data_IF_800728808125
#
_entry.id   IF_800728808125
#
_cell.length_a   1.000
_cell.length_b   1.000
_cell.length_c   1.000
_cell.angle_alpha   90.00
_cell.angle_beta   90.00
_cell.angle_gamma   90.00
#
_symmetry.space_group_name_H-M   'P 1'
#
loop_
_entity.id
_entity.type
_entity.pdbx_description
1 polymer ?
#
# COMPACT_ATOMS: atom_id res chain seq x y z
N UNK A 1 -49.56 -54.21 -4.39
CA UNK A 1 -49.03 -52.59 -3.17
C UNK A 1 -47.91 -53.03 -3.31
N UNK A 2 -47.62 -54.27 -2.62
CA UNK A 2 -46.16 -54.56 -2.29
C UNK A 2 -44.79 -53.98 -2.99
N UNK A 3 -45.20 -54.29 -4.29
CA UNK A 3 -44.28 -54.60 -5.37
C UNK A 3 -43.72 -53.11 -5.69
N UNK A 4 -44.92 -52.12 -5.69
CA UNK A 4 -44.67 -50.75 -6.10
C UNK A 4 -43.77 -50.02 -4.68
N UNK A 5 -44.02 -50.24 -3.70
CA UNK A 5 -43.55 -49.97 -2.61
C UNK A 5 -42.23 -49.98 -2.44
N UNK A 6 -41.65 -51.37 -2.77
CA UNK A 6 -40.40 -51.62 -2.71
C UNK A 6 -39.26 -51.20 -3.73
N UNK A 7 -40.03 -51.30 -4.86
CA UNK A 7 -39.11 -50.63 -6.07
C UNK A 7 -38.96 -48.75 -5.76
N UNK A 8 -40.27 -48.52 -5.29
CA UNK A 8 -39.49 -46.81 -4.96
C UNK A 8 -38.67 -46.88 -3.58
N UNK A 9 -38.77 -47.64 -2.52
CA UNK A 9 -37.42 -47.87 -1.75
C UNK A 9 -35.91 -48.26 -2.54
N UNK A 10 -35.81 -48.71 -3.46
CA UNK A 10 -34.77 -49.20 -4.01
C UNK A 10 -34.40 -48.02 -4.97
N UNK A 11 -34.90 -47.52 -5.44
CA UNK A 11 -34.63 -46.07 -6.29
C UNK A 11 -33.96 -44.79 -4.94
N UNK A 12 -35.11 -44.59 -4.18
CA UNK A 12 -34.69 -43.57 -3.07
C UNK A 12 -33.23 -44.48 -2.38
N UNK A 13 -32.73 -45.50 -1.93
CA UNK A 13 -31.78 -45.63 -1.56
C UNK A 13 -30.57 -45.55 -2.46
N UNK A 14 -30.60 -45.97 -3.98
CA UNK A 14 -30.08 -45.47 -5.24
C UNK A 14 -29.68 -44.52 -5.19
N UNK A 15 -30.20 -43.16 -5.12
CA UNK A 15 -30.43 -42.27 -5.55
C UNK A 15 -29.45 -41.35 -4.11
N UNK A 16 -29.90 -41.53 -2.85
CA UNK A 16 -28.93 -41.67 -1.80
C UNK A 16 -27.49 -42.08 -1.84
N UNK A 17 -27.03 -43.30 -2.31
CA UNK A 17 -26.43 -43.79 -1.96
C UNK A 17 -25.44 -43.19 -3.40
N UNK A 18 -25.77 -42.67 -4.66
CA UNK A 18 -25.21 -42.28 -5.70
C UNK A 18 -24.76 -40.19 -4.91
N UNK A 19 -25.74 -39.69 -4.82
CA UNK A 19 -25.56 -38.16 -3.80
C UNK A 19 -24.34 -38.65 -2.61
N UNK A 20 -23.78 -39.60 -2.01
CA UNK A 20 -23.08 -39.79 -1.06
C UNK A 20 -21.82 -39.83 -1.88
N UNK A 21 -21.90 -40.85 -2.72
CA UNK A 21 -20.59 -40.63 -3.30
C UNK A 21 -20.14 -39.71 -4.71
N UNK A 22 -21.49 -39.03 -4.68
CA UNK A 22 -20.83 -37.56 -5.59
C UNK A 22 -20.05 -36.57 -4.46
N UNK A 23 -20.65 -36.39 -3.45
CA UNK A 23 -19.70 -35.62 -2.17
C UNK A 23 -19.25 -36.07 -1.62
N UNK A 24 -18.62 -37.06 -1.91
CA UNK A 24 -17.24 -37.94 -1.32
C UNK A 24 -16.38 -37.83 -2.43
N UNK A 25 -16.59 -37.69 -3.76
CA UNK A 25 -15.63 -37.21 -4.91
C UNK A 25 -15.41 -35.77 -4.71
N UNK A 26 -16.39 -34.90 -4.45
CA UNK A 26 -16.05 -33.72 -4.31
C UNK A 26 -15.19 -33.22 -2.93
N UNK A 27 -15.43 -34.00 -2.30
CA UNK A 27 -14.52 -33.30 -1.07
C UNK A 27 -12.69 -34.29 -1.02
N UNK A 28 -12.79 -35.34 -1.32
CA UNK A 28 -11.79 -36.21 -2.12
C UNK A 28 -10.93 -34.75 -2.85
N UNK A 29 -11.54 -34.12 -4.09
CA UNK A 29 -11.07 -33.39 -5.11
C UNK A 29 -10.71 -31.97 -4.55
N UNK A 30 -11.64 -31.54 -3.55
CA UNK A 30 -11.34 -30.37 -2.53
C UNK A 30 -9.71 -30.39 -1.68
N UNK A 31 -9.74 -31.70 -1.20
CA UNK A 31 -8.74 -32.10 -0.49
C UNK A 31 -7.39 -32.20 -1.16
N UNK A 32 -7.66 -33.01 -2.06
CA UNK A 32 -6.58 -33.56 -2.94
C UNK A 32 -5.87 -31.58 -3.79
N UNK A 33 -6.62 -31.02 -4.19
CA UNK A 33 -6.20 -29.26 -4.50
C UNK A 33 -5.71 -28.96 -3.24
N UNK A 34 -6.21 -28.63 -2.38
CA UNK A 34 -5.54 -28.00 -1.31
C UNK A 34 -4.39 -28.26 -1.11
N UNK A 35 -3.94 -30.10 -0.91
CA UNK A 35 -2.61 -30.72 -0.39
C UNK A 35 -1.90 -30.88 -1.56
N UNK A 36 -2.46 -30.30 -2.82
CA UNK A 36 -0.97 -29.97 -4.10
C UNK A 36 -0.98 -28.84 -4.19
N UNK A 37 -1.42 -27.85 -3.85
CA UNK A 37 -1.20 -26.04 -3.24
C UNK A 37 0.18 -25.86 -2.33
N UNK A 38 -0.31 -26.63 -0.97
CA UNK A 38 0.25 -26.97 -0.18
C UNK A 38 1.98 -27.45 -0.44
N UNK A 39 1.64 -28.45 -1.10
CA UNK A 39 2.70 -28.93 -1.75
C UNK A 39 3.72 -28.18 -2.99
N UNK A 40 2.88 -27.31 -3.63
CA UNK A 40 3.71 -26.28 -4.33
C UNK A 40 4.02 -25.25 -3.90
N UNK A 41 3.99 -24.75 -3.14
CA UNK A 41 4.77 -23.75 -2.26
C UNK A 41 6.79 -24.24 -2.72
N UNK A 42 6.48 -25.51 -2.72
CA UNK A 42 7.97 -25.70 -2.36
C UNK A 42 8.46 -25.98 -4.11
N UNK A 43 8.40 -25.20 -5.27
CA UNK A 43 8.75 -24.96 -6.19
C UNK A 43 9.64 -24.07 -6.40
N UNK A 44 10.44 -23.83 -5.07
CA UNK A 44 12.03 -23.10 -5.55
C UNK A 44 12.76 -23.82 -5.86
N UNK A 45 12.92 -23.35 -7.51
CA UNK A 45 14.32 -24.05 -7.99
C UNK A 45 15.53 -23.74 -7.20
N UNK A 46 15.76 -25.14 -7.17
CA UNK A 46 17.10 -25.17 -6.47
C UNK A 46 18.17 -24.23 -6.45
N UNK A 47 19.02 -23.16 -5.93
CA UNK A 47 19.49 -22.00 -6.74
C UNK A 47 20.30 -22.78 -7.22
N UNK A 48 20.39 -22.66 -8.21
CA UNK A 48 21.68 -23.10 -9.71
C UNK A 48 22.51 -22.10 -9.62
N UNK A 49 24.01 -22.26 -9.37
CA UNK A 49 24.96 -21.23 -9.27
C UNK A 49 24.94 -20.84 -10.88
N UNK A 50 24.03 -19.79 -10.94
CA UNK A 50 23.94 -19.49 -12.46
C UNK A 50 25.13 -19.57 -13.41
N UNK A 51 25.32 -19.62 -14.32
CA UNK A 51 26.26 -19.28 -15.46
C UNK A 51 26.07 -18.01 -15.54
N UNK A 52 25.74 -16.70 -14.66
CA UNK A 52 25.15 -15.35 -15.00
C UNK A 52 26.76 -15.15 -14.84
N UNK A 53 27.48 -14.10 -15.52
CA UNK A 53 28.71 -13.80 -14.75
C UNK A 53 28.51 -12.79 -13.69
N UNK A 54 29.04 -13.00 -12.50
CA UNK A 54 28.84 -11.64 -11.54
C UNK A 54 28.62 -10.11 -12.20
N UNK A 55 27.49 -9.40 -11.94
CA UNK A 55 27.17 -8.48 -12.06
C UNK A 55 28.18 -7.88 -11.76
N UNK A 56 29.14 -7.15 -13.26
CA UNK A 56 30.40 -5.82 -13.02
C UNK A 56 29.64 -4.70 -12.26
N UNK A 57 28.23 -4.83 -11.79
CA UNK A 57 27.97 -3.74 -10.55
C UNK A 57 27.29 -4.63 -9.70
N UNK A 58 28.86 -4.70 -8.88
CA UNK A 58 28.41 -5.35 -6.94
C UNK A 58 27.61 -4.24 -6.09
N UNK A 59 26.57 -3.29 -7.15
CA UNK A 59 26.06 -2.25 -6.27
C UNK A 59 24.50 -2.19 -6.90
N UNK A 60 23.99 -2.81 -6.85
CA UNK A 60 22.56 -2.43 -7.51
C UNK A 60 21.90 -1.48 -6.77
N UNK A 61 21.09 -0.32 -7.16
CA UNK A 61 21.32 0.48 -6.07
C UNK A 61 19.56 -0.38 -5.62
N UNK A 62 19.54 0.10 -4.16
CA UNK A 62 17.95 -0.20 -3.32
C UNK A 62 16.72 -0.24 -4.44
N UNK A 63 16.01 -1.38 -4.22
CA UNK A 63 14.96 -1.34 -4.55
C UNK A 63 13.99 -0.32 -4.18
N UNK A 64 13.27 0.41 -5.06
CA UNK A 64 12.47 1.49 -4.73
C UNK A 64 11.32 0.93 -3.97
N UNK A 65 11.30 2.34 -2.53
CA UNK A 65 10.33 2.27 -1.55
C UNK A 65 9.13 2.77 -1.78
N UNK A 66 7.96 2.45 -1.51
CA UNK A 66 6.87 2.52 -1.44
C UNK A 66 5.89 2.92 -0.71
N UNK A 67 5.18 3.29 -0.01
CA UNK A 67 3.95 3.23 1.13
C UNK A 67 2.92 3.53 0.52
N UNK A 68 1.80 2.58 1.15
CA UNK A 68 0.15 2.98 0.94
C UNK A 68 -0.14 4.16 1.52
N UNK A 69 -0.73 5.63 0.98
CA UNK A 69 -1.40 6.23 1.65
C UNK A 69 -3.00 6.58 1.46
N UNK A 70 -3.97 6.29 1.64
CA UNK A 70 -5.41 6.19 1.27
C UNK A 70 -5.23 5.36 0.56
N UNK A 71 -6.08 5.28 -1.30
CA UNK A 71 -5.73 4.21 -2.00
C UNK A 71 -4.39 4.47 -2.91
N UNK A 72 -3.69 5.67 -2.50
CA UNK A 72 -2.40 5.43 -3.24
C UNK A 72 -1.38 5.35 -2.76
N UNK A 73 0.13 4.91 -3.83
CA UNK A 73 1.31 4.82 -3.87
C UNK A 73 2.49 5.46 -3.73
N UNK A 74 2.71 6.35 -2.53
CA UNK A 74 3.73 7.13 -2.34
C UNK A 74 5.27 6.05 -2.90
N UNK A 75 5.96 7.32 -3.40
CA UNK A 75 7.52 7.02 -3.30
C UNK A 75 7.96 7.00 -1.98
N UNK A 76 8.83 6.60 -1.24
CA UNK A 76 9.17 6.48 -0.09
C UNK A 76 9.10 4.79 1.11
N UNK A 77 9.07 5.26 2.17
CA UNK A 77 9.34 6.65 2.81
C UNK A 77 11.13 7.15 3.19
N UNK A 78 11.26 8.32 2.95
CA UNK A 78 12.91 8.49 3.12
C UNK A 78 13.06 9.31 4.34
N UNK A 79 14.30 9.11 4.95
CA UNK A 79 14.52 9.77 6.45
C UNK A 79 14.78 11.36 5.79
N UNK A 80 13.89 12.44 6.28
CA UNK A 80 13.47 13.48 6.07
C UNK A 80 15.22 14.07 6.26
N UNK A 81 15.87 13.59 6.90
CA UNK A 81 17.57 14.13 7.65
C UNK A 81 18.32 13.96 6.20
N UNK A 82 18.08 13.01 5.52
CA UNK A 82 19.17 12.72 4.51
C UNK A 82 18.17 13.45 3.00
N UNK A 83 16.93 13.88 3.21
CA UNK A 83 15.74 13.57 1.78
C UNK A 83 15.46 15.40 2.20
N UNK A 84 15.83 16.05 2.59
CA UNK A 84 14.98 17.36 3.35
C UNK A 84 14.69 18.22 1.65
N UNK A 85 15.39 18.24 0.41
CA UNK A 85 14.68 18.72 -0.64
C UNK A 85 14.15 17.81 -1.64
N UNK A 86 12.96 18.52 -1.91
CA UNK A 86 12.41 17.80 -2.93
C UNK A 86 12.52 19.07 -4.26
N UNK A 87 12.49 18.41 -5.24
CA UNK A 87 12.90 18.59 -6.49
C UNK A 87 11.75 18.99 -7.72
N UNK A 88 10.91 17.81 -7.39
CA UNK A 88 9.81 17.63 -8.18
C UNK A 88 8.58 18.42 -8.15
N UNK A 89 7.94 18.26 -8.60
CA UNK A 89 6.02 18.10 -8.76
C UNK A 89 5.29 17.42 -8.66
N UNK A 90 4.29 17.43 -7.30
CA UNK A 90 4.21 16.71 -6.74
C UNK A 90 2.98 17.21 -5.26
N UNK A 91 2.57 16.03 -4.90
CA UNK A 91 1.89 16.30 -3.54
C UNK A 91 2.63 15.36 -2.54
N UNK A 92 3.42 15.51 -1.57
CA UNK A 92 4.24 15.40 -0.67
C UNK A 92 3.63 15.31 0.79
N UNK A 93 4.20 13.68 1.31
CA UNK A 93 3.74 13.74 2.93
C UNK A 93 5.00 13.71 4.33
N UNK A 94 4.69 14.44 5.19
CA UNK A 94 5.92 14.21 5.88
C UNK A 94 5.11 12.89 7.32
N UNK A 95 6.05 12.19 7.34
CA UNK A 95 5.70 10.96 8.62
C UNK A 95 5.94 11.16 9.71
N UNK A 96 5.30 10.87 10.49
CA UNK A 96 6.37 10.26 12.22
C UNK A 96 6.13 8.84 11.83
N UNK A 97 7.89 8.49 12.31
CA UNK A 97 7.78 6.97 12.41
C UNK A 97 7.50 6.49 14.07
N UNK A 98 6.65 6.01 14.61
CA UNK A 98 6.84 5.33 15.62
C UNK A 98 6.60 3.82 15.82
N UNK A 99 6.86 3.14 16.53
CA UNK A 99 7.15 1.74 16.92
C UNK A 99 7.16 0.97 15.61
N UNK A 100 7.28 1.44 14.40
CA UNK A 100 7.79 1.18 13.10
C UNK A 100 6.87 1.11 12.36
N UNK A 101 5.52 1.74 12.57
CA UNK A 101 4.62 2.66 11.84
C UNK A 101 4.91 3.92 11.39
N UNK A 102 4.25 4.54 10.31
CA UNK A 102 4.07 5.71 9.68
C UNK A 102 2.77 6.50 10.33
N UNK A 103 2.69 7.29 11.04
CA UNK A 103 1.81 8.21 11.16
C UNK A 103 1.59 9.21 9.75
N UNK A 104 0.78 9.84 9.39
CA UNK A 104 0.98 10.82 8.05
C UNK A 104 1.00 12.18 9.30
N UNK A 105 1.35 13.05 9.58
CA UNK A 105 1.44 14.34 10.25
C UNK A 105 1.26 15.64 9.27
N UNK A 106 1.62 15.95 8.40
CA UNK A 106 1.18 17.30 7.25
C UNK A 106 1.40 16.44 5.74
N UNK A 107 0.43 17.03 5.07
CA UNK A 107 0.27 17.38 3.48
C UNK A 107 0.81 18.29 3.29
N UNK A 108 1.44 18.46 1.76
CA UNK A 108 1.81 19.67 0.91
C UNK A 108 2.18 19.11 -0.55
N UNK A 109 1.96 20.07 -1.47
CA UNK A 109 1.98 20.30 -2.29
C UNK A 109 3.64 21.06 -2.76
N UNK A 110 4.35 21.05 -3.92
CA UNK A 110 5.76 21.33 -4.37
C UNK A 110 5.24 21.87 -5.78
N UNK A 111 5.92 22.70 -6.00
CA UNK A 111 6.06 23.58 -7.82
C UNK A 111 7.45 23.08 -8.03
N UNK A 112 8.38 23.98 -7.42
CA UNK A 112 9.77 24.40 -7.25
C UNK A 112 10.57 23.63 -6.45
N UNK A 113 11.63 23.49 -6.76
CA UNK A 113 12.70 22.88 -5.71
C UNK A 113 13.02 23.72 -4.64
N UNK A 114 12.22 22.79 -3.09
CA UNK A 114 12.23 23.40 -1.79
C UNK A 114 12.63 22.78 -0.79
N UNK A 115 13.44 23.43 0.44
CA UNK A 115 13.63 22.70 1.46
C UNK A 115 13.03 22.56 2.82
N UNK A 116 12.63 21.18 2.74
CA UNK A 116 11.33 20.40 3.76
C UNK A 116 11.62 21.25 5.40
N UNK A 117 12.91 21.52 5.76
CA UNK A 117 13.58 21.46 7.38
C UNK A 117 13.41 22.77 7.36
N UNK A 118 13.29 23.94 6.01
CA UNK A 118 12.72 25.27 6.02
C UNK A 118 11.64 25.85 6.00
N UNK A 119 10.47 24.53 6.27
CA UNK A 119 8.70 24.46 6.04
C UNK A 119 8.42 25.33 7.26
N UNK A 120 7.58 26.42 7.25
CA UNK A 120 6.87 27.19 8.25
C UNK A 120 6.21 25.88 9.47
N UNK A 121 5.72 24.89 8.66
CA UNK A 121 5.19 23.53 9.61
C UNK A 121 6.35 23.06 10.52
N UNK A 122 7.44 23.00 9.66
CA UNK A 122 8.42 22.13 10.62
C UNK A 122 8.61 22.27 11.77
N UNK A 123 8.28 23.27 12.66
CA UNK A 123 8.00 23.66 13.90
C UNK A 123 6.61 22.14 14.39
N UNK A 124 5.44 21.92 14.04
CA UNK A 124 4.53 21.25 14.12
C UNK A 124 4.98 20.21 14.06
N UNK A 125 5.52 19.99 12.86
CA UNK A 125 6.26 18.03 12.69
C UNK A 125 7.06 17.62 13.97
N UNK A 126 7.70 18.37 14.50
CA UNK A 126 8.65 18.02 15.69
C UNK A 126 7.47 17.92 16.63
N UNK A 127 7.02 19.34 17.35
CA UNK A 127 6.21 18.97 18.16
C UNK A 127 5.20 17.49 17.99
N UNK A 128 4.96 17.26 16.83
CA UNK A 128 3.55 15.83 16.73
C UNK A 128 4.33 14.84 16.69
N UNK A 129 5.88 14.61 16.12
CA UNK A 129 6.47 13.53 16.35
C UNK A 129 7.93 13.35 17.41
N UNK A 130 7.40 13.80 18.53
CA UNK A 130 8.68 13.57 19.53
C UNK A 130 9.65 14.71 19.70
N UNK A 131 9.88 15.38 19.30
CA UNK A 131 10.97 16.74 18.80
C UNK A 131 11.88 16.07 18.34
N UNK A 132 11.80 14.69 17.48
CA UNK A 132 13.11 14.25 17.28
C UNK A 132 13.06 14.04 15.72
N UNK A 133 14.14 14.92 14.80
CA UNK A 133 14.33 14.59 13.63
C UNK A 133 14.57 13.47 12.70
N UNK A 134 14.87 12.58 13.56
CA UNK A 134 15.32 11.08 13.45
C UNK A 134 14.07 10.62 13.00
N UNK A 135 13.02 10.48 13.44
CA UNK A 135 11.64 9.98 13.20
C UNK A 135 10.39 10.89 12.03
N UNK A 136 11.36 11.95 11.65
CA UNK A 136 10.40 12.40 10.78
C UNK A 136 10.97 11.89 8.82
N UNK A 137 9.78 11.07 8.05
CA UNK A 137 10.49 10.98 7.23
C UNK A 137 9.31 11.60 6.05
N UNK A 138 9.38 11.29 4.86
CA UNK A 138 9.27 11.76 3.83
C UNK A 138 8.73 10.92 2.79
N UNK A 139 7.45 10.96 2.04
CA UNK A 139 7.08 9.90 1.21
C UNK A 139 6.45 11.26 -0.04
N UNK A 140 6.73 11.11 -1.32
CA UNK A 140 5.82 11.58 -2.41
C UNK A 140 4.84 11.19 -3.49
N UNK A 141 4.30 11.61 -3.91
CA UNK A 141 3.39 10.93 -5.07
C UNK A 141 3.50 12.67 -6.64
N UNK A 142 4.89 12.01 -6.99
CA UNK A 142 5.25 12.74 -8.52
C UNK A 142 3.94 13.39 -9.08
N UNK A 143 3.62 14.12 -9.70
CA UNK A 143 2.72 14.75 -10.66
C UNK A 143 3.52 15.96 -11.55
N UNK A 144 3.86 15.20 -12.34
CA UNK A 144 5.33 15.94 -13.35
C UNK A 144 3.68 17.13 -13.97
N UNK A 145 4.73 18.24 -14.54
CA UNK A 145 4.09 19.57 -14.52
C UNK A 145 3.36 19.47 -16.15
N UNK A 146 3.44 18.59 -17.01
CA UNK A 146 3.09 18.66 -18.29
C UNK A 146 2.16 17.17 -18.04
N UNK A 147 1.84 17.31 -17.26
CA UNK A 147 0.77 16.22 -17.45
C UNK A 147 -0.50 16.76 -15.94
N UNK A 148 -0.03 17.33 -15.13
CA UNK A 148 -0.88 17.63 -14.09
C UNK A 148 -0.65 19.56 -13.94
N UNK A 149 -1.93 20.52 -13.90
CA UNK A 149 -1.81 21.69 -14.00
C UNK A 149 -1.63 21.85 -12.07
N UNK A 150 -1.72 23.21 -11.93
CA UNK A 150 -1.50 23.22 -10.64
C UNK A 150 -2.94 23.16 -9.92
N UNK A 151 -3.90 23.08 -10.13
CA UNK A 151 -5.16 23.29 -9.47
C UNK A 151 -5.42 21.64 -9.36
N UNK A 152 -4.87 20.72 -10.25
CA UNK A 152 -5.26 19.14 -9.93
C UNK A 152 -4.24 18.82 -8.88
N UNK A 153 -3.10 19.42 -8.51
CA UNK A 153 -1.88 18.92 -7.57
C UNK A 153 -2.99 19.22 -6.01
N UNK A 154 -3.74 20.66 -6.42
CA UNK A 154 -4.31 21.14 -5.36
C UNK A 154 -5.04 20.49 -4.73
N UNK A 155 -6.23 19.89 -5.93
CA UNK A 155 -7.39 19.40 -5.17
C UNK A 155 -7.14 17.90 -5.00
N UNK A 156 -6.03 17.19 -5.53
CA UNK A 156 -5.61 16.03 -4.82
C UNK A 156 -4.64 16.38 -3.47
N UNK A 157 -4.12 17.01 -3.52
CA UNK A 157 -4.10 17.24 -1.70
C UNK A 157 -4.58 17.55 -1.06
N UNK A 158 -6.10 18.61 -1.21
CA UNK A 158 -7.25 18.90 -0.29
C UNK A 158 -7.91 17.76 -0.20
N UNK A 159 -8.24 16.48 -1.26
CA UNK A 159 -8.64 15.56 -0.56
C UNK A 159 -7.79 14.61 0.01
N UNK A 160 -6.88 14.39 -0.14
CA UNK A 160 -5.92 13.67 0.99
C UNK A 160 -6.14 14.31 2.21
N UNK A 161 -5.92 15.65 2.61
CA UNK A 161 -6.54 16.16 3.41
C UNK A 161 -7.84 16.07 4.14
N UNK A 162 -8.61 16.10 3.15
CA UNK A 162 -10.07 16.09 4.43
C UNK A 162 -10.12 14.32 4.39
N UNK A 163 -9.39 13.42 4.13
CA UNK A 163 -9.30 11.92 3.81
C UNK A 163 -8.63 11.72 5.63
N UNK A 164 -7.55 12.07 5.34
CA UNK A 164 -6.48 11.82 6.75
C UNK A 164 -6.77 12.40 7.38
N UNK A 165 -7.21 13.84 7.84
CA UNK A 165 -7.04 14.92 8.68
C UNK A 165 -5.70 14.63 9.42
N UNK A 166 -4.41 15.24 8.84
CA UNK A 166 -3.13 15.34 9.40
C UNK A 166 -2.96 15.95 10.93
N UNK A 167 -2.63 16.02 11.44
CA UNK A 167 -1.69 16.68 12.89
C UNK A 167 -1.55 18.13 12.50
N UNK A 168 -0.91 18.24 11.84
CA UNK A 168 -0.64 19.39 11.26
C UNK A 168 -1.50 20.11 10.15
N UNK A 169 -1.78 21.34 10.12
CA UNK A 169 -2.48 21.86 9.52
C UNK A 169 -2.01 22.52 8.25
N UNK A 170 -2.08 22.42 6.79
CA UNK A 170 -1.82 23.62 5.72
C UNK A 170 -1.63 25.07 6.54
N UNK A 171 -0.58 25.55 6.23
CA UNK A 171 -0.08 27.31 6.59
C UNK A 171 -1.50 27.87 6.53
N UNK A 172 -1.84 28.76 7.57
CA UNK A 172 -3.10 29.68 7.40
C UNK A 172 -3.25 30.84 6.00
N UNK A 173 -3.52 30.91 4.91
CA UNK A 173 -3.20 32.02 4.00
C UNK A 173 -4.11 33.31 4.41
N UNK A 174 -4.03 34.30 4.33
CA UNK A 174 -4.84 35.55 4.65
C UNK A 174 -6.21 35.50 3.90
N UNK A 175 -6.17 34.97 3.07
CA UNK A 175 -7.18 34.96 2.09
C UNK A 175 -8.55 34.61 2.73
N UNK A 176 -8.94 33.97 3.35
CA UNK A 176 -10.16 33.43 4.01
C UNK A 176 -10.81 34.79 4.79
N UNK A 177 -10.52 35.55 5.10
CA UNK A 177 -11.06 36.52 5.95
C UNK A 177 -11.82 37.27 5.27
N UNK A 178 -11.64 37.53 3.81
CA UNK A 178 -12.43 38.95 3.21
C UNK A 178 -13.64 38.40 2.51
N UNK A 179 -14.68 37.22 2.99
CA UNK A 179 -15.18 36.38 2.52
C UNK A 179 -16.11 35.96 3.53
N UNK A 180 -16.40 36.65 4.78
CA UNK A 180 -17.07 36.36 6.08
C UNK A 180 -18.22 37.42 6.18
#
# INVERSE_FOLDING_TARGET
IDIQKIERGRRILLNSLYALFITLLITFVFFLVSYLLQRGEVLKPPEVPGEFPPSLVANFPPAPQFIKIDEYYFNGPWSLKENDVIDKAGVYTILCKKNGEYDIIYIGENEEASRLLRHSQYRCWLENCNQELKNLYLAAFWMPMEKYGYAARREFKEELEEQIKPACPPPVTESNYLNQ
#
